data_IF_085289957761
#
_entry.id   IF_085289957761
#
_cell.length_a   1.000
_cell.length_b   1.000
_cell.length_c   1.000
_cell.angle_alpha   90.00
_cell.angle_beta   90.00
_cell.angle_gamma   90.00
#
_symmetry.space_group_name_H-M   'P 1'
#
loop_
_entity.id
_entity.type
_entity.pdbx_description
1 polymer ?
#
# COMPACT_ATOMS: atom_id res chain seq x y z
N UNK A 1 5.15 2.50 47.40
CA UNK A 1 4.23 1.71 47.31
C UNK A 1 3.89 1.91 45.71
N UNK A 2 4.70 0.99 45.19
CA UNK A 2 4.64 0.75 43.54
C UNK A 2 3.32 0.02 42.84
N UNK A 3 2.11 0.86 42.93
CA UNK A 3 1.49 0.20 42.63
C UNK A 3 1.42 -0.58 40.84
N UNK A 4 1.18 -1.89 41.32
CA UNK A 4 2.01 -2.88 40.15
C UNK A 4 0.76 -2.32 38.57
N UNK A 5 1.35 -1.70 37.64
CA UNK A 5 0.33 -1.70 36.35
C UNK A 5 -0.02 -3.05 35.95
N UNK A 6 -0.78 -2.96 35.48
CA UNK A 6 -1.50 -4.71 35.44
C UNK A 6 -1.28 -4.56 33.84
N UNK A 7 0.11 -5.05 33.49
CA UNK A 7 0.13 -5.33 31.92
C UNK A 7 -0.92 -5.60 31.17
N UNK A 8 -1.88 -6.61 31.75
CA UNK A 8 -2.74 -7.38 30.84
C UNK A 8 -3.47 -6.33 30.01
N UNK A 9 -3.91 -5.33 30.81
CA UNK A 9 -4.65 -3.83 30.02
C UNK A 9 -3.77 -2.90 29.73
N UNK A 10 -2.79 -3.00 28.51
CA UNK A 10 -1.75 -1.94 28.24
C UNK A 10 -2.23 -0.71 28.35
N UNK A 11 -3.42 -0.49 27.45
CA UNK A 11 -4.23 0.76 26.63
C UNK A 11 -5.80 0.94 26.17
N UNK A 12 -6.40 2.01 26.28
CA UNK A 12 -7.34 1.72 25.30
C UNK A 12 -7.26 2.01 23.78
N UNK A 13 -7.17 0.72 22.95
CA UNK A 13 -7.31 1.29 21.71
C UNK A 13 -8.72 2.08 20.97
N UNK A 14 -8.59 3.06 20.15
CA UNK A 14 -9.30 4.44 19.56
C UNK A 14 -9.47 3.57 17.69
N UNK A 15 -10.62 3.86 17.02
CA UNK A 15 -10.91 3.78 15.64
C UNK A 15 -11.31 4.82 15.35
N UNK A 16 -11.63 5.19 14.16
CA UNK A 16 -12.65 5.91 13.35
C UNK A 16 -13.42 6.52 13.86
N UNK A 17 -14.28 6.01 14.48
CA UNK A 17 -15.54 6.50 15.19
C UNK A 17 -15.47 7.42 16.28
N UNK A 18 -14.75 6.55 17.07
CA UNK A 18 -14.15 7.50 18.23
C UNK A 18 -13.86 9.02 18.37
N UNK A 19 -13.33 9.30 17.38
CA UNK A 19 -12.92 10.39 17.47
C UNK A 19 -13.15 11.75 16.37
N UNK A 20 -12.86 12.84 16.50
CA UNK A 20 -13.21 13.85 15.05
C UNK A 20 -12.11 14.73 15.39
N UNK A 21 -11.61 15.12 14.39
CA UNK A 21 -10.74 16.08 14.00
C UNK A 21 -11.09 17.74 14.46
N UNK A 22 -10.67 18.18 15.40
CA UNK A 22 -11.19 19.94 15.92
C UNK A 22 -10.95 20.73 14.74
N UNK A 23 -11.82 21.47 14.17
CA UNK A 23 -11.40 22.62 13.28
C UNK A 23 -10.40 23.45 14.18
N UNK A 24 -9.71 24.26 13.17
CA UNK A 24 -8.51 25.54 14.01
C UNK A 24 -8.98 26.40 12.69
N UNK A 25 -8.38 27.83 13.21
CA UNK A 25 -8.16 28.84 12.32
C UNK A 25 -7.43 28.23 10.76
N UNK A 26 -8.06 28.80 9.96
CA UNK A 26 -7.52 28.14 8.71
C UNK A 26 -7.46 29.63 7.84
N UNK A 27 -5.94 29.79 6.64
CA UNK A 27 -5.99 30.58 5.67
C UNK A 27 -6.00 30.10 4.62
N UNK A 28 -6.57 28.83 4.25
CA UNK A 28 -6.46 27.96 2.88
C UNK A 28 -7.74 27.40 2.92
N UNK A 29 -8.32 27.35 1.82
CA UNK A 29 -9.22 26.95 1.10
C UNK A 29 -9.46 25.79 0.33
N UNK A 30 -10.31 24.84 -0.06
CA UNK A 30 -10.02 23.42 0.08
C UNK A 30 -9.69 22.81 -1.37
N UNK A 31 -10.02 24.33 -2.83
CA UNK A 31 -9.02 24.11 -3.66
C UNK A 31 -7.78 24.79 -4.07
N UNK A 32 -7.41 24.80 -2.83
CA UNK A 32 -5.41 25.38 -2.94
C UNK A 32 -4.87 24.41 -1.89
N UNK A 33 -4.98 23.17 -1.17
CA UNK A 33 -4.53 22.31 -0.72
C UNK A 33 -3.67 21.70 -1.54
N UNK A 34 -2.29 21.07 -1.25
CA UNK A 34 -1.23 20.32 -1.60
C UNK A 34 -1.71 18.74 -1.33
N UNK A 35 -2.63 17.98 -1.69
CA UNK A 35 -2.39 16.41 -1.35
C UNK A 35 -1.50 15.42 -1.30
N UNK A 36 -0.32 16.22 -2.11
CA UNK A 36 1.42 14.98 -1.87
C UNK A 36 1.24 14.53 -1.11
N UNK A 37 1.67 13.26 -1.31
CA UNK A 37 1.70 12.71 0.09
C UNK A 37 3.35 11.38 -0.32
N UNK A 38 4.30 11.48 0.34
CA UNK A 38 4.97 9.85 0.51
C UNK A 38 4.90 8.76 0.37
N UNK A 39 4.55 7.88 -0.53
CA UNK A 39 4.00 6.05 -0.32
C UNK A 39 5.26 5.33 0.20
N UNK A 40 6.42 6.28 -0.31
CA UNK A 40 8.07 5.27 0.24
C UNK A 40 9.26 6.61 0.17
N UNK A 41 10.13 6.36 1.03
CA UNK A 41 11.17 7.16 0.95
C UNK A 41 11.52 7.91 0.38
N UNK A 42 11.05 7.00 -1.43
CA UNK A 42 11.76 7.91 -2.57
C UNK A 42 10.32 8.08 -3.72
N UNK A 43 9.48 7.56 -3.49
CA UNK A 43 7.83 7.46 -4.11
C UNK A 43 7.20 8.72 -3.40
N UNK A 44 6.49 9.48 -4.31
CA UNK A 44 5.77 10.87 -4.43
C UNK A 44 4.65 9.77 -5.03
N UNK A 45 3.43 10.53 -4.17
CA UNK A 45 2.25 10.52 -5.07
C UNK A 45 0.94 11.63 -5.10
N UNK A 46 0.31 11.89 -6.12
CA UNK A 46 -0.34 13.90 -6.11
C UNK A 46 -1.21 13.05 -5.33
N UNK A 47 -2.13 12.17 -4.73
CA UNK A 47 -3.13 11.73 -3.86
C UNK A 47 -2.66 10.65 -3.06
N UNK A 48 -3.02 10.77 -2.08
CA UNK A 48 -2.49 9.70 -0.78
C UNK A 48 -3.53 8.77 -0.98
N UNK A 49 -3.95 7.92 -1.53
CA UNK A 49 -4.55 6.65 -1.73
C UNK A 49 -3.99 5.67 -2.66
N UNK A 50 -3.84 4.58 -2.55
CA UNK A 50 -3.81 3.23 -2.69
C UNK A 50 -4.39 2.35 -2.65
N UNK A 51 -5.02 1.59 -3.95
CA UNK A 51 -5.61 0.18 -3.78
C UNK A 51 -5.28 -0.45 -3.41
N UNK A 52 -6.33 -1.45 -2.62
CA UNK A 52 -5.81 -3.04 -1.70
C UNK A 52 -5.32 -3.67 -2.45
N UNK A 53 -4.28 -4.66 -2.41
CA UNK A 53 -3.45 -5.70 -2.54
C UNK A 53 -4.97 -7.00 -2.52
N UNK A 54 -6.20 -6.92 -3.59
CA UNK A 54 -7.12 -7.96 -3.33
C UNK A 54 -7.37 -8.38 -4.75
N UNK A 55 -7.47 -9.89 -5.08
CA UNK A 55 -8.52 -10.52 -6.17
C UNK A 55 -9.45 -9.21 -7.01
N UNK A 56 -10.29 -8.91 -5.93
CA UNK A 56 -11.57 -8.56 -6.04
C UNK A 56 -11.69 -6.94 -6.53
N UNK A 57 -10.10 -6.23 -6.27
CA UNK A 57 -10.17 -5.01 -6.20
C UNK A 57 -8.93 -4.86 -7.30
N UNK A 58 -7.60 -5.05 -6.90
CA UNK A 58 -6.77 -4.46 -8.12
C UNK A 58 -5.78 -5.25 -8.83
N UNK A 59 -6.57 -5.56 -10.01
CA UNK A 59 -5.43 -5.91 -11.26
C UNK A 59 -4.85 -4.83 -12.14
N UNK A 60 -4.36 -5.11 -13.19
CA UNK A 60 -4.34 -3.98 -14.39
C UNK A 60 -5.05 -2.80 -14.89
N UNK A 61 -5.95 -2.99 -14.68
CA UNK A 61 -7.18 -2.30 -15.27
C UNK A 61 -7.29 -1.08 -13.95
N UNK A 62 -7.30 -1.71 -12.58
CA UNK A 62 -7.45 -0.60 -10.94
C UNK A 62 -6.31 0.34 -11.45
N UNK A 63 -5.20 -0.84 -11.35
CA UNK A 63 -3.82 0.01 -11.01
C UNK A 63 -3.27 0.91 -12.34
N UNK A 64 -4.12 1.06 -13.52
CA UNK A 64 -3.77 2.09 -14.71
C UNK A 64 -4.93 3.55 -14.17
N UNK A 65 -5.91 2.90 -13.53
CA UNK A 65 -6.79 3.99 -13.44
C UNK A 65 -6.66 4.81 -12.08
N UNK A 66 -5.65 4.08 -11.00
CA UNK A 66 -5.20 4.56 -9.82
C UNK A 66 -4.40 5.52 -10.07
N UNK A 67 -2.96 4.98 -11.23
CA UNK A 67 -2.08 5.94 -11.20
C UNK A 67 -2.55 6.88 -12.26
N UNK A 68 -3.47 6.91 -13.04
CA UNK A 68 -3.86 7.94 -13.49
C UNK A 68 -4.45 9.41 -12.99
N UNK A 69 -5.32 8.80 -12.15
CA UNK A 69 -6.11 9.67 -10.85
C UNK A 69 -4.26 10.29 -9.49
N UNK A 70 -3.56 10.23 -10.07
CA UNK A 70 -2.33 10.60 -9.03
C UNK A 70 -1.60 9.81 -7.98
N UNK A 71 -2.70 8.40 -7.72
CA UNK A 71 -2.37 7.29 -6.64
C UNK A 71 -1.46 6.16 -7.17
N UNK A 72 -1.80 5.11 -6.60
CA UNK A 72 -1.01 3.94 -7.20
C UNK A 72 -2.08 2.74 -6.46
N UNK A 73 -1.70 1.36 -7.83
CA UNK A 73 -2.68 0.31 -7.38
C UNK A 73 -1.66 -0.87 -7.06
N UNK A 74 -2.13 -1.77 -6.15
CA UNK A 74 -1.30 -2.87 -5.78
C UNK A 74 -1.64 -4.21 -6.31
N UNK A 75 -1.12 -4.17 -7.43
CA UNK A 75 -1.56 -5.63 -7.99
C UNK A 75 -1.39 -7.14 -6.72
N UNK A 76 -2.78 -7.89 -6.62
CA UNK A 76 -2.74 -8.65 -5.49
C UNK A 76 -1.95 -10.08 -6.00
N UNK A 77 -1.60 -11.03 -5.16
CA UNK A 77 -0.89 -12.03 -5.59
C UNK A 77 -1.04 -13.81 -5.70
N UNK A 78 -2.83 -13.35 -5.32
CA UNK A 78 -3.78 -14.54 -5.51
C UNK A 78 -3.86 -15.02 -6.76
N UNK A 79 -2.63 -15.39 -7.60
CA UNK A 79 -2.34 -15.61 -9.42
C UNK A 79 -1.39 -16.43 -9.15
N UNK A 80 -0.97 -16.91 -10.33
CA UNK A 80 0.32 -17.35 -10.90
C UNK A 80 1.63 -16.12 -11.36
N UNK A 81 2.69 -16.15 -11.11
CA UNK A 81 3.77 -15.48 -11.12
C UNK A 81 3.66 -14.57 -12.51
N UNK A 82 3.79 -15.86 -13.21
CA UNK A 82 3.98 -15.02 -15.03
C UNK A 82 2.46 -14.18 -15.05
N UNK A 83 1.47 -14.47 -14.64
CA UNK A 83 -0.14 -13.84 -14.60
C UNK A 83 0.37 -12.28 -13.91
N UNK A 84 0.79 -12.19 -13.07
CA UNK A 84 0.86 -11.06 -11.89
C UNK A 84 2.10 -10.30 -12.48
N UNK A 85 3.44 -11.02 -13.29
CA UNK A 85 4.06 -10.07 -14.21
C UNK A 85 3.38 -9.56 -15.20
N UNK A 86 2.55 -10.73 -15.92
CA UNK A 86 1.79 -9.53 -16.90
C UNK A 86 1.16 -8.38 -16.95
N UNK A 87 0.25 -8.33 -15.67
CA UNK A 87 -0.61 -7.14 -15.18
C UNK A 87 0.92 -5.75 -14.73
N UNK A 88 1.39 -6.18 -14.37
CA UNK A 88 2.62 -5.07 -13.87
C UNK A 88 3.06 -4.81 -15.42
N UNK A 89 3.44 -5.52 -16.79
CA UNK A 89 4.16 -5.06 -17.66
C UNK A 89 2.81 -4.45 -18.40
N UNK A 90 1.73 -4.67 -18.33
CA UNK A 90 0.28 -3.97 -18.87
C UNK A 90 0.17 -2.59 -18.60
N UNK A 91 0.35 -2.25 -16.94
CA UNK A 91 0.66 -0.87 -16.57
C UNK A 91 2.05 -0.12 -16.75
N UNK A 92 3.16 -0.90 -16.57
CA UNK A 92 4.27 -0.35 -17.14
C UNK A 92 3.93 0.30 -18.54
N UNK A 93 3.62 -1.03 -19.30
CA UNK A 93 3.48 -0.38 -21.16
C UNK A 93 2.59 1.11 -20.96
N UNK A 94 2.04 1.20 -20.55
CA UNK A 94 1.21 2.41 -20.12
C UNK A 94 1.84 4.15 -19.49
N UNK A 95 2.94 3.73 -19.31
CA UNK A 95 4.06 4.77 -18.65
C UNK A 95 3.85 5.38 -17.24
N UNK A 96 2.91 3.82 -16.55
CA UNK A 96 2.43 4.76 -15.07
C UNK A 96 3.24 3.90 -14.23
N UNK A 97 3.32 4.38 -12.89
CA UNK A 97 3.83 3.30 -11.85
C UNK A 97 2.81 2.38 -11.23
N UNK A 98 3.36 1.49 -10.34
CA UNK A 98 2.72 0.34 -10.17
C UNK A 98 3.13 -0.79 -9.50
N UNK A 99 2.66 -0.95 -8.20
CA UNK A 99 2.85 -1.97 -6.86
C UNK A 99 2.30 -3.12 -6.82
N UNK A 100 3.28 -3.98 -6.32
CA UNK A 100 2.70 -5.48 -6.66
C UNK A 100 2.91 -6.19 -5.12
N UNK A 101 1.49 -7.22 -4.38
CA UNK A 101 2.24 -7.96 -3.24
C UNK A 101 2.82 -8.87 -3.23
N UNK A 102 3.63 -9.40 -2.57
CA UNK A 102 4.27 -10.33 -2.45
C UNK A 102 4.36 -11.40 -1.09
N UNK A 103 4.50 -12.76 -0.84
CA UNK A 103 4.58 -13.22 0.28
C UNK A 103 5.78 -13.49 0.96
N UNK A 104 6.20 -14.48 1.56
CA UNK A 104 7.76 -14.60 2.45
C UNK A 104 8.20 -15.77 2.02
N UNK A 105 9.26 -15.97 2.22
CA UNK A 105 9.86 -17.15 1.89
C UNK A 105 10.29 -17.66 0.40
N UNK A 106 10.78 -18.60 -0.44
CA UNK A 106 11.26 -18.80 -1.44
C UNK A 106 10.37 -18.50 -2.16
N UNK A 107 9.48 -19.01 -2.59
CA UNK A 107 8.02 -18.58 -3.39
C UNK A 107 7.93 -17.07 -3.34
N UNK A 108 7.66 -16.41 -2.53
CA UNK A 108 8.26 -14.75 -2.10
C UNK A 108 9.07 -14.03 -2.87
N UNK A 109 9.82 -14.29 -2.37
CA UNK A 109 11.29 -14.18 -3.49
C UNK A 109 11.34 -14.20 -4.62
N UNK A 110 11.58 -15.25 -5.67
CA UNK A 110 11.31 -15.73 -6.35
C UNK A 110 10.13 -14.97 -7.40
N UNK A 111 8.82 -14.70 -7.18
CA UNK A 111 8.14 -13.53 -7.32
C UNK A 111 8.36 -12.33 -7.32
N UNK A 112 8.71 -11.91 -6.30
CA UNK A 112 9.87 -10.61 -5.95
C UNK A 112 10.41 -9.98 -7.30
N UNK A 113 11.76 -11.22 -7.41
CA UNK A 113 12.86 -11.07 -8.50
C UNK A 113 11.44 -10.96 -9.72
N UNK A 114 10.94 -11.59 -10.31
CA UNK A 114 10.17 -11.78 -11.62
C UNK A 114 9.62 -10.72 -11.57
N UNK A 115 9.20 -10.01 -10.65
CA UNK A 115 8.24 -8.57 -10.58
C UNK A 115 9.46 -7.21 -10.97
N UNK A 116 10.27 -7.73 -10.05
CA UNK A 116 11.57 -6.44 -10.39
C UNK A 116 12.12 -6.19 -12.08
N UNK A 117 12.39 -7.83 -12.33
CA UNK A 117 12.79 -7.91 -13.58
C UNK A 117 11.62 -6.85 -14.73
N UNK A 118 10.25 -6.69 -14.49
CA UNK A 118 9.44 -5.60 -15.48
C UNK A 118 9.28 -4.39 -14.80
N UNK A 119 9.97 -4.25 -13.87
CA UNK A 119 10.29 -2.90 -13.22
C UNK A 119 8.88 -2.14 -12.34
N UNK A 120 8.24 -3.27 -11.63
CA UNK A 120 7.56 -2.64 -10.57
C UNK A 120 8.39 -1.58 -9.74
N UNK A 121 7.70 -0.68 -9.52
CA UNK A 121 8.30 0.22 -8.53
C UNK A 121 7.87 0.13 -6.83
N UNK A 122 6.92 -0.63 -6.70
CA UNK A 122 6.88 -1.40 -5.22
C UNK A 122 6.47 -2.35 -5.06
N UNK A 123 7.49 -2.97 -4.03
CA UNK A 123 7.08 -4.71 -3.39
C UNK A 123 6.28 -4.32 -2.16
N UNK A 124 5.58 -4.85 -2.23
CA UNK A 124 4.51 -5.25 -0.93
C UNK A 124 4.89 -6.26 -0.24
N UNK A 125 5.56 -6.90 0.67
CA UNK A 125 5.34 -8.00 1.02
C UNK A 125 4.32 -7.91 2.47
N UNK A 126 3.08 -8.63 1.82
CA UNK A 126 1.81 -8.71 2.14
C UNK A 126 1.44 -10.19 3.21
N UNK A 127 1.69 -10.00 4.21
CA UNK A 127 1.42 -10.92 5.79
C UNK A 127 0.59 -10.58 6.69
N UNK A 128 -0.15 -11.40 6.96
CA UNK A 128 -0.96 -11.38 8.12
C UNK A 128 -0.68 -11.00 9.24
N UNK A 129 1.00 -10.91 10.00
CA UNK A 129 1.85 -10.86 10.75
C UNK A 129 3.26 -10.52 10.44
N UNK A 130 3.15 -9.02 9.92
CA UNK A 130 4.50 -8.56 9.98
C UNK A 130 5.77 -8.61 11.08
N UNK A 131 5.40 -9.05 12.22
CA UNK A 131 6.33 -8.79 13.63
C UNK A 131 6.70 -9.91 13.41
N UNK A 132 7.08 -10.82 13.03
CA UNK A 132 7.94 -12.43 13.24
C UNK A 132 8.92 -12.39 12.10
N UNK A 133 9.46 -13.41 12.70
CA UNK A 133 11.12 -13.51 11.75
C UNK A 133 11.34 -14.19 11.08
N UNK A 134 9.91 -15.61 10.70
CA UNK A 134 10.30 -16.16 9.51
C UNK A 134 8.85 -15.56 8.56
N UNK A 135 8.46 -14.53 8.43
CA UNK A 135 7.66 -13.31 7.76
C UNK A 135 8.81 -12.55 7.64
#
# INVERSE_FOLDING_TARGET
MSEGFNEKVAMLGLTYDDVLLLPDASEVVPSEVDTKTHLTRSITLDIPLISSAMDTVTESAMAIAMAKSGGIGIVHRNLPIEEQVTHVKLVKGANLRVGAAVGVGDDGFARAEALIDVDVDVVVVDTAHGHHRAV
#
